data_IF_789620040120
#
_entry.id   IF_789620040120
#
_cell.length_a   1.000
_cell.length_b   1.000
_cell.length_c   1.000
_cell.angle_alpha   90.00
_cell.angle_beta   90.00
_cell.angle_gamma   90.00
#
_symmetry.space_group_name_H-M   'P 1'
#
loop_
_entity.id
_entity.type
_entity.pdbx_description
1 polymer ?
#
# COMPACT_ATOMS: atom_id res chain seq x y z
N UNK A 1 10.95 -6.88 4.17
CA UNK A 1 9.92 -6.98 4.69
C UNK A 1 8.51 -7.36 3.70
N UNK A 2 7.58 -7.69 3.25
CA UNK A 2 6.36 -7.38 2.73
C UNK A 2 5.36 -7.47 3.24
N UNK A 3 4.33 -6.15 3.21
CA UNK A 3 3.27 -5.60 3.65
C UNK A 3 2.50 -6.45 2.82
N UNK A 4 1.09 -7.52 2.79
CA UNK A 4 0.43 -7.96 1.26
C UNK A 4 -0.92 -7.21 2.31
N UNK A 5 -1.72 -7.79 0.89
CA UNK A 5 -3.19 -7.06 0.92
C UNK A 5 -4.32 -7.64 1.36
N UNK A 6 -4.93 -7.25 1.98
CA UNK A 6 -6.77 -8.05 2.45
C UNK A 6 -7.50 -6.93 1.90
N UNK A 7 -8.99 -7.52 1.97
CA UNK A 7 -10.17 -6.61 1.94
C UNK A 7 -10.69 -5.32 2.28
N UNK A 8 -9.84 -5.30 3.39
CA UNK A 8 -9.69 -4.12 4.32
C UNK A 8 -9.82 -2.31 3.62
N UNK A 9 -10.07 -0.92 3.81
CA UNK A 9 -9.34 -0.02 3.62
C UNK A 9 -8.98 0.62 4.67
N UNK A 10 -7.43 1.37 4.73
CA UNK A 10 -7.23 2.33 5.82
C UNK A 10 -7.55 3.12 6.38
N UNK A 11 -9.08 4.07 5.75
CA UNK A 11 -9.75 4.42 6.21
C UNK A 11 -10.84 4.05 6.74
N UNK A 12 -10.67 2.72 6.90
CA UNK A 12 -12.01 2.10 7.36
C UNK A 12 -11.91 1.66 9.07
N UNK A 13 -12.70 2.06 10.12
CA UNK A 13 -12.31 2.10 11.67
C UNK A 13 -11.80 1.15 12.02
N UNK A 14 -11.08 0.77 13.18
CA UNK A 14 -10.06 -0.94 13.14
C UNK A 14 -9.28 -1.45 12.36
N UNK A 15 -9.32 -0.44 10.91
CA UNK A 15 -8.21 -1.28 10.02
C UNK A 15 -6.86 -1.77 10.66
N UNK A 16 -6.36 -3.00 9.63
CA UNK A 16 -5.12 -3.13 10.60
C UNK A 16 -4.02 -2.40 10.33
N UNK A 17 -3.70 -2.21 11.19
CA UNK A 17 -2.27 -0.97 11.31
C UNK A 17 -1.25 -1.52 11.83
N UNK A 18 0.46 -1.98 11.01
CA UNK A 18 1.41 -2.37 11.40
C UNK A 18 2.08 -1.52 11.96
N UNK A 19 3.45 -1.73 13.23
CA UNK A 19 3.44 -0.44 13.63
C UNK A 19 4.79 0.27 12.40
N UNK A 20 4.94 1.71 12.45
CA UNK A 20 5.42 2.89 11.99
C UNK A 20 6.85 2.04 11.89
N UNK A 21 7.45 1.49 13.15
CA UNK A 21 8.89 1.63 13.09
C UNK A 21 9.48 0.25 12.02
N UNK A 22 8.51 -0.36 11.58
CA UNK A 22 8.41 -1.64 10.88
C UNK A 22 9.34 -0.78 9.32
N UNK A 23 8.64 0.42 9.20
CA UNK A 23 9.73 0.87 7.98
C UNK A 23 11.00 1.97 8.05
N UNK A 24 11.07 1.92 9.53
CA UNK A 24 12.44 1.95 10.12
C UNK A 24 13.70 1.04 10.34
N UNK A 25 13.61 -0.25 9.50
CA UNK A 25 14.24 -0.73 10.65
C UNK A 25 15.81 -1.21 8.72
N UNK A 26 15.57 0.03 8.56
CA UNK A 26 16.70 -0.52 7.49
C UNK A 26 17.16 -1.53 6.51
N UNK A 27 15.68 -2.26 6.11
CA UNK A 27 16.02 -3.39 5.34
C UNK A 27 14.89 -2.57 4.08
N UNK A 28 14.83 -3.32 3.02
CA UNK A 28 13.89 -3.00 2.11
C UNK A 28 12.22 -3.32 2.05
N UNK A 29 11.28 -2.62 2.34
CA UNK A 29 9.72 -2.90 2.47
C UNK A 29 9.24 -2.72 1.24
N UNK A 30 8.23 -3.92 0.83
CA UNK A 30 7.70 -3.60 -0.40
C UNK A 30 5.83 -3.98 -0.02
N UNK A 31 5.38 -2.59 -0.38
CA UNK A 31 3.69 -3.10 0.34
C UNK A 31 3.20 -3.19 -1.39
N UNK A 32 1.82 -4.19 -0.72
CA UNK A 32 1.52 -4.82 -2.19
C UNK A 32 -0.16 -4.53 -1.75
N UNK A 33 -0.64 -3.80 -2.44
CA UNK A 33 -2.56 -3.78 -2.50
C UNK A 33 -2.64 -2.53 -1.26
N UNK A 34 -3.35 -3.69 -0.20
CA UNK A 34 -3.65 -2.93 1.10
C UNK A 34 -2.30 -2.16 2.00
N UNK A 35 -1.18 -2.88 1.84
CA UNK A 35 0.23 -3.12 2.37
C UNK A 35 0.68 -1.47 1.75
N UNK A 36 0.67 -1.23 0.14
CA UNK A 36 0.67 0.06 -0.49
C UNK A 36 0.25 1.45 0.32
N UNK A 37 -1.38 1.18 0.30
CA UNK A 37 -2.22 2.32 1.20
C UNK A 37 -1.93 2.29 2.38
N UNK A 38 -1.18 1.42 3.25
CA UNK A 38 -0.72 1.33 4.85
C UNK A 38 0.82 2.28 4.19
N UNK A 39 1.52 1.76 3.96
CA UNK A 39 2.32 2.57 3.53
C UNK A 39 2.64 4.07 3.27
N UNK A 40 1.80 4.04 2.26
CA UNK A 40 1.61 5.81 1.57
C UNK A 40 0.89 6.61 2.85
N UNK A 41 -0.51 6.17 4.03
CA UNK A 41 -0.48 6.52 4.54
C UNK A 41 0.22 6.89 6.14
N UNK A 42 0.70 6.13 6.31
CA UNK A 42 1.81 5.73 7.42
C UNK A 42 3.31 6.85 7.24
N UNK A 43 2.88 7.70 5.86
CA UNK A 43 4.07 8.32 5.22
C UNK A 43 3.86 9.50 5.19
N UNK A 44 2.71 10.02 5.56
CA UNK A 44 2.19 11.11 5.68
C UNK A 44 1.40 11.63 4.05
N UNK A 45 1.40 10.47 3.31
CA UNK A 45 0.68 10.51 1.79
C UNK A 45 -0.62 10.44 1.95
N UNK A 46 -1.85 10.26 1.14
CA UNK A 46 -2.89 10.57 0.63
C UNK A 46 -3.66 9.24 0.54
N UNK A 47 -4.37 8.70 1.05
CA UNK A 47 -5.30 7.32 0.69
C UNK A 47 -6.92 7.52 0.61
N UNK A 48 -7.51 7.64 -1.02
CA UNK A 48 -8.75 7.95 -1.19
C UNK A 48 -9.99 6.67 -1.33
N UNK A 49 -10.68 7.02 -1.24
CA UNK A 49 -12.01 5.55 -1.50
C UNK A 49 -12.70 5.91 -2.95
N UNK A 50 -11.83 4.92 -3.76
CA UNK A 50 -12.37 4.67 -4.61
C UNK A 50 -14.11 3.80 -4.62
N UNK A 51 -14.63 5.14 -5.82
CA UNK A 51 -16.47 4.88 -5.92
C UNK A 51 -16.97 3.24 -6.42
N UNK A 52 -15.87 2.47 -6.83
CA UNK A 52 -15.95 1.17 -6.82
C UNK A 52 -14.74 0.32 -6.30
N UNK A 53 -14.86 -0.87 -6.18
CA UNK A 53 -13.93 -1.37 -6.07
C UNK A 53 -13.25 -2.07 -7.40
N UNK A 54 -12.59 -2.29 -7.75
CA UNK A 54 -12.02 -2.72 -9.26
C UNK A 54 -11.13 -4.22 -8.86
N UNK A 55 -11.74 -4.91 -9.87
CA UNK A 55 -11.32 -6.60 -9.78
C UNK A 55 -10.69 -6.91 -11.42
N UNK A 56 -9.88 -6.93 -11.69
CA UNK A 56 -9.64 -7.58 -13.11
C UNK A 56 -8.31 -7.41 -13.43
N UNK A 57 -8.14 -7.82 -14.58
CA UNK A 57 -6.82 -7.19 -15.33
C UNK A 57 -6.77 -6.08 -15.92
N UNK A 58 -5.47 -5.30 -15.46
CA UNK A 58 -5.45 -3.79 -16.19
C UNK A 58 -3.94 -3.87 -16.64
N UNK A 59 -3.75 -2.72 -17.36
CA UNK A 59 -2.91 -2.66 -18.30
C UNK A 59 -1.73 -1.41 -17.43
N UNK A 60 -0.14 -2.08 -17.45
CA UNK A 60 0.09 -1.32 -16.24
C UNK A 60 1.34 -0.61 -17.26
N UNK A 61 1.03 1.17 -17.11
CA UNK A 61 2.32 1.81 -17.85
C UNK A 61 3.32 1.83 -17.31
N UNK A 62 4.65 1.48 -17.44
CA UNK A 62 6.09 1.83 -16.70
C UNK A 62 6.58 2.82 -17.31
N UNK A 63 6.44 3.79 -15.92
CA UNK A 63 7.17 5.21 -16.21
C UNK A 63 8.90 5.66 -16.01
N UNK A 64 9.50 4.25 -15.43
CA UNK A 64 10.46 3.94 -15.60
C UNK A 64 11.60 2.80 -15.66
N UNK A 65 12.11 2.41 -15.54
CA UNK A 65 12.68 0.79 -15.28
C UNK A 65 14.27 0.78 -15.46
N UNK A 66 14.35 2.09 -14.50
CA UNK A 66 16.03 1.86 -14.14
C UNK A 66 16.34 0.90 -12.72
N UNK A 67 15.54 0.57 -11.84
CA UNK A 67 15.48 0.00 -11.39
C UNK A 67 14.78 -1.06 -10.80
N UNK A 68 14.40 -1.77 -12.75
CA UNK A 68 13.73 -3.08 -12.92
C UNK A 68 14.55 -4.20 -13.17
#
# INVERSE_FOLDING_TARGET
IILSGGPACVLDQGAPVCDLEVLHLGVPVLGICYGMQLMTHLLGGEVERAAKREYGKAQLLIDSSEDL
#
